data_IF_971060935084
#
_entry.id   IF_971060935084
#
_cell.length_a   1.000
_cell.length_b   1.000
_cell.length_c   1.000
_cell.angle_alpha   90.00
_cell.angle_beta   90.00
_cell.angle_gamma   90.00
#
_symmetry.space_group_name_H-M   'P 1'
#
loop_
_entity.id
_entity.type
_entity.pdbx_description
1 polymer ?
#
# COMPACT_ATOMS: atom_id res chain seq x y z
N UNK A 1 -17.47 -8.96 -2.76
CA UNK A 1 -17.53 -7.57 -2.05
C UNK A 1 -15.95 -7.08 -2.86
N UNK A 2 -16.14 -5.54 -2.62
CA UNK A 2 -14.98 -4.84 -3.39
C UNK A 2 -15.19 -4.33 -2.49
N UNK A 3 -13.15 -3.89 -2.59
CA UNK A 3 -12.39 -2.87 -1.60
C UNK A 3 -11.55 -1.81 -1.89
N UNK A 4 -12.04 -0.62 -1.81
CA UNK A 4 -11.38 0.30 -2.21
C UNK A 4 -9.45 -0.08 -1.34
N UNK A 5 -8.37 0.56 -1.51
CA UNK A 5 -7.48 0.15 -0.79
C UNK A 5 -6.35 1.66 -1.43
N UNK A 6 -5.66 1.73 -0.14
CA UNK A 6 -4.60 2.88 -0.13
C UNK A 6 -3.47 1.87 -0.01
N UNK A 7 -2.04 1.89 -0.70
CA UNK A 7 -1.12 1.35 -0.19
C UNK A 7 0.36 2.64 -0.35
N UNK A 8 0.73 2.92 0.61
CA UNK A 8 1.73 3.91 0.75
C UNK A 8 3.37 3.37 0.87
N UNK A 9 3.95 3.39 -0.36
CA UNK A 9 5.84 3.10 0.08
C UNK A 9 6.06 4.05 0.77
N UNK A 10 6.94 4.35 2.12
CA UNK A 10 7.05 5.04 2.89
C UNK A 10 8.86 5.08 2.43
N UNK A 11 9.32 4.60 1.82
CA UNK A 11 11.01 4.56 1.12
C UNK A 11 10.76 5.24 -0.03
N UNK A 12 10.01 5.05 -0.42
CA UNK A 12 9.82 5.92 -1.99
C UNK A 12 8.54 6.97 -2.35
N UNK A 13 8.03 7.34 -1.26
CA UNK A 13 7.14 8.49 -1.08
C UNK A 13 5.78 8.41 -2.56
N UNK A 14 5.35 6.95 -2.25
CA UNK A 14 4.50 6.45 -3.50
C UNK A 14 3.27 6.06 -3.17
N UNK A 15 2.01 6.76 -3.50
CA UNK A 15 1.15 6.32 -3.19
C UNK A 15 0.19 5.54 -4.67
N UNK A 16 -0.21 4.38 -3.65
CA UNK A 16 -1.16 3.46 -4.93
C UNK A 16 -2.45 3.02 -4.39
N UNK A 17 -3.66 3.11 -5.34
CA UNK A 17 -4.76 3.12 -5.40
C UNK A 17 -5.56 1.70 -5.99
N UNK A 18 -6.29 0.68 -5.26
CA UNK A 18 -6.11 -0.28 -5.79
C UNK A 18 -7.94 -0.65 -5.59
N UNK A 19 -8.73 -1.55 -6.41
CA UNK A 19 -9.81 -1.48 -6.33
C UNK A 19 -10.23 -3.46 -6.30
N UNK A 20 -10.12 -4.37 -5.05
CA UNK A 20 -9.99 -5.36 -5.23
C UNK A 20 -11.13 -6.19 -4.67
N UNK A 21 -11.75 -7.02 -5.45
CA UNK A 21 -13.06 -7.76 -5.35
C UNK A 21 -12.73 -9.07 -4.49
N UNK A 22 -12.56 -8.89 -3.10
CA UNK A 22 -12.39 -10.16 -1.80
C UNK A 22 -13.29 -10.13 -1.07
N UNK A 23 -13.97 -11.81 -0.51
CA UNK A 23 -14.73 -11.81 0.53
C UNK A 23 -14.38 -11.06 2.04
N UNK A 24 -13.33 -10.65 2.39
CA UNK A 24 -12.67 -10.61 3.67
C UNK A 24 -11.66 -9.59 3.38
N UNK A 25 -11.55 -8.67 4.18
CA UNK A 25 -10.62 -7.33 3.97
C UNK A 25 -8.99 -8.14 3.92
N UNK A 26 -8.68 -8.61 4.62
CA UNK A 26 -7.27 -9.41 4.99
C UNK A 26 -6.84 -9.89 3.70
N UNK A 27 -8.01 -10.26 3.07
CA UNK A 27 -7.72 -11.25 1.51
C UNK A 27 -7.56 -9.83 0.69
N UNK A 28 -8.47 -9.30 0.34
CA UNK A 28 -8.44 -8.06 -0.27
C UNK A 28 -6.92 -7.01 -0.08
N UNK A 29 -6.18 -7.21 1.36
CA UNK A 29 -5.10 -6.29 1.74
C UNK A 29 -3.52 -6.87 0.96
N UNK A 30 -3.92 -8.58 1.38
CA UNK A 30 -2.62 -9.29 0.45
C UNK A 30 -2.80 -9.18 -0.84
N UNK A 31 -3.95 -9.75 -1.74
CA UNK A 31 -3.87 -9.22 -2.91
C UNK A 31 -3.43 -7.94 -3.38
N UNK A 32 -3.94 -6.71 -2.48
CA UNK A 32 -3.79 -5.60 -2.75
C UNK A 32 -1.48 -5.24 -2.68
N UNK A 33 -1.72 -5.78 -2.10
CA UNK A 33 -0.39 -5.52 -1.60
C UNK A 33 1.10 -6.33 -2.30
N UNK A 34 0.23 -7.73 -3.18
CA UNK A 34 0.98 -8.17 -4.42
C UNK A 34 0.69 -6.82 -5.72
N UNK A 35 -0.40 -6.74 -6.06
CA UNK A 35 -0.31 -5.77 -7.08
C UNK A 35 0.21 -5.00 -6.98
N UNK A 36 0.42 -3.80 -5.61
CA UNK A 36 1.60 -2.87 -5.59
C UNK A 36 3.18 -2.99 -5.67
N UNK A 37 3.59 -4.73 -5.21
CA UNK A 37 5.01 -4.87 -5.20
C UNK A 37 5.16 -5.22 -7.11
N UNK A 38 3.88 -5.74 -7.70
CA UNK A 38 4.28 -6.11 -9.14
C UNK A 38 4.12 -4.68 -9.70
N UNK A 39 3.21 -4.11 -9.60
CA UNK A 39 3.56 -3.03 -10.27
C UNK A 39 4.63 -2.10 -10.10
N UNK A 40 5.19 -2.18 -8.81
CA UNK A 40 6.15 -1.27 -8.74
C UNK A 40 7.06 -2.41 -7.93
N UNK A 41 8.11 -2.76 -8.81
CA UNK A 41 8.99 -3.54 -7.98
C UNK A 41 10.19 -2.67 -7.48
N UNK A 42 10.51 -3.27 -6.16
CA UNK A 42 11.69 -3.21 -5.72
C UNK A 42 13.26 -2.89 -6.55
N UNK A 43 13.89 -1.68 -6.44
CA UNK A 43 14.53 -1.37 -6.89
C UNK A 43 15.82 -2.51 -6.69
N UNK A 44 16.78 -2.66 -7.94
CA UNK A 44 17.89 -3.73 -7.08
C UNK A 44 18.53 -3.40 -6.02
N UNK A 45 18.61 -3.50 -4.99
CA UNK A 45 19.29 -3.53 -3.61
C UNK A 45 20.51 -3.19 -3.75
N UNK A 46 21.47 -2.19 -3.65
CA UNK A 46 22.77 -1.27 -3.71
C UNK A 46 23.57 -1.99 -2.67
N UNK A 47 24.25 -3.07 -3.01
CA UNK A 47 25.15 -3.98 -1.67
C UNK A 47 24.58 -4.82 -0.69
N UNK A 48 25.48 -5.26 0.77
CA UNK A 48 25.42 -6.26 1.55
C UNK A 48 24.24 -4.88 2.78
N UNK A 49 23.32 -5.87 2.84
CA UNK A 49 22.62 -4.61 3.86
C UNK A 49 23.20 -4.86 5.06
N UNK A 50 22.86 -3.41 5.87
CA UNK A 50 23.49 -3.54 7.10
C UNK A 50 22.69 -4.62 8.27
N UNK A 51 23.76 -4.70 9.61
CA UNK A 51 22.59 -5.63 10.45
C UNK A 51 21.43 -5.14 11.09
N UNK A 52 21.72 -3.18 11.15
CA UNK A 52 20.10 -3.00 10.85
C UNK A 52 19.39 -3.16 10.12
N UNK A 53 19.19 -2.70 9.25
CA UNK A 53 18.40 -3.30 7.67
C UNK A 53 17.34 -4.90 7.92
N UNK A 54 18.91 -5.62 8.17
CA UNK A 54 17.99 -6.91 8.34
C UNK A 54 17.46 -7.01 9.81
N UNK A 55 17.64 -6.57 11.05
CA UNK A 55 16.73 -6.73 12.05
C UNK A 55 15.36 -6.53 12.12
N UNK A 56 15.04 -5.16 11.41
CA UNK A 56 13.87 -3.96 10.86
C UNK A 56 12.87 -5.31 10.18
N UNK A 57 13.65 -5.91 8.96
CA UNK A 57 12.60 -6.96 8.37
C UNK A 57 12.88 -8.59 9.07
N UNK A 58 13.69 -8.79 9.94
CA UNK A 58 13.15 -9.87 10.58
C UNK A 58 12.31 -9.83 11.61
N UNK A 59 12.09 -8.50 12.26
CA UNK A 59 10.87 -7.58 13.21
C UNK A 59 9.47 -7.37 12.39
N UNK A 60 9.47 -8.41 11.42
CA UNK A 60 8.06 -7.70 10.71
C UNK A 60 7.57 -6.59 9.82
N UNK A 61 8.91 -6.26 9.79
CA UNK A 61 8.52 -5.01 8.73
C UNK A 61 8.79 -5.58 7.65
N UNK A 62 7.63 -5.13 6.54
CA UNK A 62 7.52 -5.44 4.93
C UNK A 62 8.61 -4.61 4.33
N UNK A 63 10.45 -5.33 3.70
CA UNK A 63 11.28 -4.97 3.54
C UNK A 63 11.52 -4.36 1.98
N UNK A 64 9.78 -4.47 1.33
CA UNK A 64 9.52 -3.65 0.25
C UNK A 64 9.02 -2.11 0.47
N UNK A 65 9.04 -1.44 1.61
CA UNK A 65 8.36 0.11 2.14
C UNK A 65 6.99 0.03 2.46
N UNK A 66 6.34 -0.49 1.29
CA UNK A 66 4.88 -0.90 1.47
C UNK A 66 3.87 -1.23 2.53
N UNK A 67 2.78 0.48 3.04
CA UNK A 67 2.34 0.27 3.94
C UNK A 67 0.88 0.16 3.53
N UNK A 68 0.10 -0.68 3.67
CA UNK A 68 -1.41 -0.32 3.99
C UNK A 68 -1.68 1.09 4.57
N UNK A 69 -2.39 1.92 3.90
CA UNK A 69 -2.53 3.23 4.64
C UNK A 69 -3.86 2.93 4.74
N UNK A 70 -4.64 3.17 3.89
CA UNK A 70 -6.17 3.11 3.97
C UNK A 70 -7.19 1.61 3.20
N UNK A 71 -8.18 1.45 3.93
CA UNK A 71 -9.31 0.43 3.75
C UNK A 71 -10.44 0.42 3.66
N UNK A 72 -11.32 0.86 2.62
CA UNK A 72 -12.58 1.16 2.86
C UNK A 72 -13.49 -0.43 2.08
N UNK A 73 -14.62 -0.51 1.90
CA UNK A 73 -15.15 -1.24 1.55
C UNK A 73 -16.12 -0.64 0.64
N UNK A 74 -15.92 -0.80 -0.55
CA UNK A 74 -16.27 -0.31 -1.79
C UNK A 74 -18.02 -0.28 -1.89
N UNK A 75 -19.17 -0.21 -0.82
CA UNK A 75 -20.00 0.30 -0.58
C UNK A 75 -20.76 1.59 -2.02
N UNK A 76 -21.29 0.92 -2.94
CA UNK A 76 -21.39 2.60 -4.27
C UNK A 76 -22.18 3.24 -3.07
N UNK A 77 -21.30 4.57 -2.80
CA UNK A 77 -22.02 5.81 -2.42
C UNK A 77 -21.04 6.82 -2.16
N UNK A 78 -20.65 7.57 -3.70
CA UNK A 78 -20.24 8.44 -4.45
C UNK A 78 -18.79 9.10 -4.19
N UNK A 79 -18.32 9.52 -5.22
CA UNK A 79 -16.81 9.71 -5.57
C UNK A 79 -16.59 10.89 -4.21
N UNK A 80 -15.63 10.61 -4.00
CA UNK A 80 -15.09 12.29 -2.80
C UNK A 80 -14.55 12.99 -3.71
N UNK A 81 -15.77 13.55 -4.40
CA UNK A 81 -15.23 14.71 -4.83
C UNK A 81 -15.72 16.08 -3.66
N UNK A 82 -14.12 16.15 -2.93
CA UNK A 82 -13.90 17.96 -2.74
C UNK A 82 -13.54 17.71 -1.25
N UNK A 83 -12.07 17.66 -1.61
CA UNK A 83 -10.93 18.74 -0.56
C UNK A 83 -10.86 19.41 -1.47
N UNK A 84 -11.66 20.92 -1.48
CA UNK A 84 -11.96 21.94 -2.07
C UNK A 84 -10.39 22.92 -1.55
N UNK A 85 -9.65 22.98 -2.67
CA UNK A 85 -8.27 24.17 -2.16
C UNK A 85 -8.76 25.44 -1.71
N UNK A 86 -9.75 25.59 -1.03
CA UNK A 86 -9.66 26.81 -0.15
C UNK A 86 -8.07 27.35 0.27
N UNK A 87 -7.82 28.17 -0.61
CA UNK A 87 -6.30 29.30 -0.83
C UNK A 87 -6.86 30.49 -0.58
N UNK A 88 -5.84 30.96 0.41
CA UNK A 88 -5.95 31.84 1.19
C UNK A 88 -6.80 33.43 0.92
#
# INVERSE_FOLDING_TARGET
MRWLMEFYNERRGILAHYSIEAPLPVAAARLGLNAAIAEYPAPPGKGRRSLFERAERTGGQDPSGWVLYRIVKDSAQAPPDAVSAHAA
#
